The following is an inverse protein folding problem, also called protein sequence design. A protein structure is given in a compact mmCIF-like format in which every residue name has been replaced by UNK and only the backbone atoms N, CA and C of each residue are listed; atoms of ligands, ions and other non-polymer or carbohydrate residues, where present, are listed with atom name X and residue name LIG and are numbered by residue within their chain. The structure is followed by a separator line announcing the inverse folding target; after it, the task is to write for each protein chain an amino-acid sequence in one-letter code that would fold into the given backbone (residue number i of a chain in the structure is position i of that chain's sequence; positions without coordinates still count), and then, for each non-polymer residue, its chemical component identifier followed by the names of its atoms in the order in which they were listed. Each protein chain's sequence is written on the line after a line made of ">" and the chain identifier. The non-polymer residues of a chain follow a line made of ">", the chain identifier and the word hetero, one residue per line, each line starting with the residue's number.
data_IF_161334340173
#
_entry.id   IF_161334340173
#
_cell.length_a   1.000
_cell.length_b   1.000
_cell.length_c   1.000
_cell.angle_alpha   90.00
_cell.angle_beta   90.00
_cell.angle_gamma   90.00
#
_symmetry.space_group_name_H-M   'P 1'
#
loop_
_entity.id
_entity.type
_entity.pdbx_description
1 polymer ?
#
# COMPACT_ATOMS: atom_id res chain seq x y z
N UNK A 1 -12.83 -21.63 9.24
CA UNK A 1 -12.53 -20.35 9.01
C UNK A 1 -13.62 -19.17 8.74
N UNK A 2 -13.93 -18.11 8.70
CA UNK A 2 -15.04 -17.25 8.54
C UNK A 2 -14.93 -16.51 7.72
N UNK A 3 -16.00 -16.67 6.96
CA UNK A 3 -16.51 -15.86 5.67
C UNK A 3 -15.72 -14.14 5.41
N UNK A 4 -15.79 -13.53 6.21
CA UNK A 4 -15.52 -12.36 6.62
C UNK A 4 -13.73 -12.10 6.23
N UNK A 5 -13.12 -13.01 7.08
CA UNK A 5 -11.82 -13.23 6.92
C UNK A 5 -11.35 -13.33 5.43
N UNK A 6 -11.55 -14.26 4.66
CA UNK A 6 -11.45 -14.62 3.43
C UNK A 6 -11.99 -13.46 2.57
N UNK A 7 -13.22 -12.41 2.44
CA UNK A 7 -13.25 -11.51 1.87
C UNK A 7 -11.90 -10.30 2.15
N UNK A 8 -11.89 -10.34 3.53
CA UNK A 8 -10.91 -9.40 3.87
C UNK A 8 -9.59 -9.86 2.79
N UNK A 9 -8.89 -11.14 3.08
CA UNK A 9 -7.86 -11.59 2.60
C UNK A 9 -7.66 -11.29 0.86
N UNK A 10 -9.07 -11.19 0.03
CA UNK A 10 -9.63 -11.09 -1.34
C UNK A 10 -8.75 -9.47 -1.55
N UNK A 11 -9.53 -8.48 -0.61
CA UNK A 11 -9.12 -7.09 -0.79
C UNK A 11 -8.16 -6.66 -0.81
N UNK A 12 -7.51 -6.95 0.59
CA UNK A 12 -6.45 -6.82 1.10
C UNK A 12 -4.94 -7.06 0.63
N UNK A 13 -4.79 -8.54 0.44
CA UNK A 13 -3.53 -8.83 -0.30
C UNK A 13 -3.50 -8.36 -1.48
N UNK A 14 -4.04 -8.85 -2.72
CA UNK A 14 -3.94 -8.32 -4.15
C UNK A 14 -3.62 -6.92 -4.02
N UNK A 15 -4.66 -6.07 -3.13
CA UNK A 15 -4.92 -5.06 -3.25
C UNK A 15 -3.95 -3.86 -2.83
N UNK A 16 -2.95 -4.34 -1.42
CA UNK A 16 -1.70 -3.86 -1.08
C UNK A 16 -0.55 -4.16 -1.83
N UNK A 17 -0.63 -5.33 -2.31
CA UNK A 17 0.76 -6.19 -3.52
C UNK A 17 0.56 -4.12 -4.80
N UNK A 18 -0.67 -4.82 -5.37
CA UNK A 18 -0.65 -3.83 -6.35
C UNK A 18 -0.35 -2.33 -5.66
N UNK A 19 -1.14 -1.48 -4.85
CA UNK A 19 -1.13 -0.60 -4.21
C UNK A 19 0.86 -0.25 -4.15
N UNK A 20 1.61 -0.96 -3.45
CA UNK A 20 2.73 -1.37 -3.08
C UNK A 20 3.70 -0.61 -4.59
N UNK A 21 3.66 -1.82 -5.41
CA UNK A 21 4.20 -2.18 -6.48
C UNK A 21 4.08 -0.64 -7.64
N UNK A 22 2.80 -0.34 -7.79
CA UNK A 22 2.58 0.90 -8.29
C UNK A 22 2.85 2.29 -7.46
N UNK A 23 3.73 2.31 -6.23
CA UNK A 23 4.01 3.33 -5.35
C UNK A 23 5.41 3.13 -5.61
N UNK A 24 6.00 1.83 -5.81
CA UNK A 24 7.08 1.42 -6.11
C UNK A 24 7.60 2.16 -7.58
N UNK A 25 6.88 1.50 -8.67
CA UNK A 25 7.26 1.77 -9.93
C UNK A 25 7.08 3.16 -10.74
N UNK A 26 6.05 3.91 -10.18
CA UNK A 26 5.52 5.64 -10.35
C UNK A 26 6.24 6.63 -9.00
N UNK A 27 7.39 6.06 -9.00
CA UNK A 27 7.73 6.89 -7.78
C UNK A 27 7.04 7.68 -7.43
N UNK A 28 6.15 7.79 -6.98
CA UNK A 28 5.05 8.31 -6.14
C UNK A 28 5.63 9.04 -4.76
N UNK A 29 6.65 8.30 -4.17
CA UNK A 29 7.32 8.75 -2.74
C UNK A 29 8.23 9.68 -3.14
N UNK A 30 8.79 9.85 -4.01
CA UNK A 30 9.72 10.87 -4.52
C UNK A 30 9.55 12.33 -4.52
N UNK A 31 8.38 12.21 -5.36
CA UNK A 31 7.73 13.80 -5.56
C UNK A 31 6.43 13.70 -5.08
N UNK A 32 5.66 12.81 -4.00
CA UNK A 32 4.12 12.67 -4.34
C UNK A 32 3.95 13.62 -2.78
N UNK A 33 3.55 15.19 -2.70
CA UNK A 33 2.75 15.01 -1.55
C UNK A 33 1.31 14.55 -1.80
N UNK A 34 0.89 13.54 -0.83
CA UNK A 34 -0.31 13.63 -1.18
C UNK A 34 -1.62 14.05 -1.34
N UNK A 35 -2.59 14.09 -2.04
CA UNK A 35 -3.46 14.93 -2.50
C UNK A 35 -4.46 15.18 -1.10
N UNK A 36 -4.45 14.33 -0.23
CA UNK A 36 -4.95 14.56 1.12
C UNK A 36 -4.13 15.62 1.63
N UNK A 37 -2.60 15.46 2.32
CA UNK A 37 -2.03 16.29 1.98
C UNK A 37 -1.37 17.74 1.68
N UNK A 38 -2.20 17.87 0.20
CA UNK A 38 -2.14 19.12 -0.65
C UNK A 38 -3.37 19.59 0.11
N UNK A 39 -4.72 19.19 0.23
CA UNK A 39 -5.95 19.54 0.44
C UNK A 39 -5.88 20.02 1.70
N UNK A 40 -5.23 19.40 2.80
CA UNK A 40 -4.81 20.10 4.29
C UNK A 40 -4.18 21.64 4.30
N UNK A 41 -3.17 21.40 3.27
CA UNK A 41 -2.15 22.90 3.93
C UNK A 41 -3.13 23.63 2.99
N UNK A 42 -3.74 23.35 1.44
CA UNK A 42 -4.19 24.22 0.31
C UNK A 42 -5.73 25.03 1.68
N UNK A 43 -6.43 24.28 2.61
CA UNK A 43 -7.64 24.63 3.53
C UNK A 43 -7.15 25.57 4.77
N UNK A 44 -5.51 24.75 5.41
CA UNK A 44 -4.93 26.04 6.12
C UNK A 44 -4.34 26.67 5.74
N UNK A 45 -4.24 27.86 4.51
CA UNK A 45 -3.10 28.42 3.75
C UNK A 45 -1.89 28.69 3.79
N UNK A 46 -1.41 27.12 3.85
CA UNK A 46 -0.16 27.13 4.32
C UNK A 46 0.77 26.34 3.09
N UNK A 47 1.72 26.90 2.86
CA UNK A 47 3.31 26.37 1.60
C UNK A 47 3.00 25.18 2.20
N UNK A 48 3.47 23.88 0.85
CA UNK A 48 3.65 22.59 1.10
C UNK A 48 5.10 22.68 1.81
N UNK A 49 5.61 21.69 2.78
CA UNK A 49 7.01 21.89 3.47
C UNK A 49 7.81 20.62 2.26
N UNK A 50 9.06 21.74 2.19
CA UNK A 50 10.20 21.04 1.38
C UNK A 50 10.31 19.70 2.24
N UNK A 51 10.28 18.23 1.64
CA UNK A 51 10.56 16.96 1.41
C UNK A 51 12.32 17.09 1.85
N UNK A 52 12.44 16.40 2.91
CA UNK A 52 14.12 16.42 3.34
C UNK A 52 14.44 14.88 2.64
N UNK A 53 15.63 14.48 2.83
CA UNK A 53 16.35 13.20 2.21
C UNK A 53 15.28 12.28 3.19
N UNK A 54 15.23 12.26 4.48
CA UNK A 54 14.92 11.22 5.21
C UNK A 54 13.35 11.15 5.26
N UNK A 55 12.58 12.00 4.70
CA UNK A 55 11.31 11.50 4.59
C UNK A 55 11.10 10.73 2.62
N UNK A 56 11.95 11.23 1.94
CA UNK A 56 11.69 10.24 1.30
C UNK A 56 12.54 9.01 0.76
N UNK A 57 13.57 8.81 2.16
CA UNK A 57 13.55 7.28 2.65
C UNK A 57 12.40 6.72 3.36
N UNK A 58 12.15 7.32 4.19
CA UNK A 58 10.55 6.53 5.27
C UNK A 58 9.86 6.08 3.86
N UNK A 59 9.32 7.40 2.94
CA UNK A 59 8.07 7.36 1.97
C UNK A 59 8.75 5.37 1.53
N UNK A 60 9.74 5.32 1.12
CA UNK A 60 10.65 4.54 0.18
C UNK A 60 10.33 3.24 0.90
N UNK A 61 10.34 3.24 2.41
CA UNK A 61 10.23 2.20 3.07
C UNK A 61 9.25 1.34 3.46
N UNK A 62 8.54 2.87 3.60
CA UNK A 62 6.52 2.40 4.04
C UNK A 62 6.14 1.67 2.28
N UNK A 63 6.11 2.42 1.41
CA UNK A 63 5.95 1.75 0.40
C UNK A 63 6.40 0.26 0.00
N UNK A 64 7.60 -0.31 0.31
CA UNK A 64 8.40 -1.60 0.45
C UNK A 64 8.19 -2.15 1.53
N UNK A 65 7.16 -1.75 2.96
CA UNK A 65 6.70 -2.81 3.62
C UNK A 65 4.92 -3.46 3.12
N UNK A 66 4.55 -1.71 2.25
CA UNK A 66 3.26 -2.36 1.60
C UNK A 66 3.27 -3.71 1.04
N UNK A 67 4.33 -3.59 -0.09
CA UNK A 67 4.30 -4.42 -0.71
C UNK A 67 4.36 -6.03 -0.13
N UNK A 68 5.57 -5.82 0.79
CA UNK A 68 5.81 -7.11 1.78
C UNK A 68 4.53 -8.06 2.72
N UNK A 69 3.53 -6.98 2.78
CA UNK A 69 2.64 -7.27 3.43
C UNK A 69 1.44 -7.63 2.67
N UNK A 70 1.66 -7.01 1.61
CA UNK A 70 0.44 -7.53 0.29
C UNK A 70 0.91 -8.80 -0.39
N UNK A 71 2.07 -9.29 -0.51
CA UNK A 71 2.91 -10.44 -0.83
C UNK A 71 2.26 -11.22 0.24
N UNK A 72 2.61 -11.10 1.81
CA UNK A 72 2.25 -11.83 3.21
C UNK A 72 0.27 -12.46 2.70
N UNK A 73 -0.37 -11.28 3.06
CA UNK A 73 -1.83 -11.63 2.75
C UNK A 73 -2.05 -12.21 1.58
N UNK A 74 -1.48 -11.97 0.09
CA UNK A 74 -1.76 -13.05 -0.88
C UNK A 74 -1.51 -14.46 -1.25
N UNK A 75 0.07 -14.41 -0.31
CA UNK A 75 0.42 -16.19 0.21
C UNK A 75 -0.39 -16.99 1.03
N UNK A 76 -1.21 -16.22 1.74
CA UNK A 76 -1.93 -16.96 2.76
C UNK A 76 -3.09 -17.06 2.11
N UNK A 77 -4.05 -16.07 1.26
CA UNK A 77 -5.07 -16.76 0.34
C UNK A 77 -5.17 -17.53 -0.40
N UNK A 78 -3.59 -17.32 -1.12
CA UNK A 78 -3.23 -18.66 -2.32
C UNK A 78 -3.65 -19.76 -0.80
N UNK A 79 -3.00 -20.13 -0.33
CA UNK A 79 -2.91 -21.36 0.84
C UNK A 79 -4.13 -21.15 0.90
N UNK A 80 -5.41 -20.87 1.24
CA UNK A 80 -6.23 -21.13 1.64
C UNK A 80 -7.62 -21.82 0.24
N UNK A 81 -7.40 -20.69 -0.50
CA UNK A 81 -8.19 -21.03 -2.02
C UNK A 81 -7.31 -22.30 -2.85
N UNK A 82 -6.22 -22.50 -3.34
CA UNK A 82 -6.12 -23.85 -3.25
C UNK A 82 -5.86 -25.32 -3.28
N UNK A 83 -6.01 -25.77 -2.05
CA UNK A 83 -6.82 -26.87 -1.73
C UNK A 83 -8.71 -27.09 -1.98
N UNK A 84 -9.22 -25.88 -2.63
CA UNK A 84 -10.67 -25.49 -2.87
C UNK A 84 -10.75 -25.74 -4.31
N UNK A 85 -9.62 -25.14 -4.90
CA UNK A 85 -10.26 -25.35 -6.51
C UNK A 85 -9.05 -26.50 -7.22
N UNK A 86 -8.80 -27.68 -6.25
CA UNK A 86 -7.72 -29.41 -6.58
C UNK A 86 -9.06 -30.25 -6.27
N UNK A 87 -10.44 -30.50 -5.64
CA UNK A 87 -11.71 -30.84 -5.43
C UNK A 87 -12.37 -30.66 -6.89
#
# INVERSE_FOLDING_TARGET
>A
MTVPAVLVLIVTGPGLLALGLWTLRTRSWYDGVSAAEVLIYRVGGASLPTRTATDRRFARLHAWMTVILGASFTLCLAAVVVPFSSE
#
